data_IF_139455742175
#
_entry.id   IF_139455742175
#
_cell.length_a   1.000
_cell.length_b   1.000
_cell.length_c   1.000
_cell.angle_alpha   90.00
_cell.angle_beta   90.00
_cell.angle_gamma   90.00
#
_symmetry.space_group_name_H-M   'P 1'
#
loop_
_entity.id
_entity.type
_entity.pdbx_description
1 polymer ?
#
# COMPACT_ATOMS: atom_id res chain seq x y z
N UNK A 1 7.79 0.62 16.06
CA UNK A 1 6.27 1.22 15.98
C UNK A 1 5.37 1.17 15.02
N UNK A 2 4.40 0.20 15.04
CA UNK A 2 4.02 0.11 13.89
C UNK A 2 2.57 -0.33 13.66
N UNK A 3 1.54 0.73 13.73
CA UNK A 3 0.53 1.01 13.32
C UNK A 3 0.06 2.03 12.68
N UNK A 4 0.82 2.41 11.59
CA UNK A 4 0.31 3.84 10.87
C UNK A 4 -1.32 3.99 9.92
N UNK A 5 -1.45 4.72 10.22
CA UNK A 5 -2.81 5.38 9.88
C UNK A 5 -2.83 5.89 8.73
N UNK A 6 -2.72 5.70 7.29
CA UNK A 6 -2.65 5.93 5.93
C UNK A 6 -4.22 5.80 5.29
N UNK A 7 -5.35 5.71 6.32
CA UNK A 7 -6.42 5.59 5.98
C UNK A 7 -7.23 7.18 5.07
N UNK A 8 -7.93 6.72 3.77
CA UNK A 8 -8.12 7.91 3.44
C UNK A 8 -7.36 8.83 2.65
N UNK A 9 -6.19 8.54 2.56
CA UNK A 9 -5.25 9.49 2.44
C UNK A 9 -4.94 9.21 0.65
N UNK A 10 -4.24 10.43 0.15
CA UNK A 10 -3.51 9.70 -1.30
C UNK A 10 -1.97 9.77 -1.12
N UNK A 11 -1.47 8.24 -1.31
CA UNK A 11 -0.07 8.46 -1.00
C UNK A 11 0.34 7.83 -2.85
N UNK A 12 -0.56 8.09 -3.56
CA UNK A 12 -0.06 8.13 -5.54
C UNK A 12 1.50 7.95 -5.56
N UNK A 13 2.37 7.44 -5.86
CA UNK A 13 3.92 7.40 -6.34
C UNK A 13 4.40 7.42 -4.89
N UNK A 14 4.24 7.10 -3.71
CA UNK A 14 4.82 7.47 -2.81
C UNK A 14 5.67 5.59 -2.73
N UNK A 15 6.89 5.95 -1.99
CA UNK A 15 7.84 4.39 -1.64
C UNK A 15 7.21 4.00 -0.63
N UNK A 16 7.49 3.02 -0.60
CA UNK A 16 6.94 2.10 0.51
C UNK A 16 8.20 1.16 0.76
N UNK A 17 9.43 1.21 -0.09
CA UNK A 17 10.03 0.67 -0.39
C UNK A 17 10.85 -0.11 1.00
N UNK A 18 10.73 -1.58 1.45
CA UNK A 18 11.43 -2.21 2.99
C UNK A 18 10.45 -1.30 3.97
N UNK A 19 9.36 -0.68 4.07
CA UNK A 19 8.23 0.01 5.09
C UNK A 19 7.61 -1.47 6.06
N UNK A 20 7.90 -1.52 6.65
CA UNK A 20 7.22 -1.74 8.08
C UNK A 20 5.89 -1.47 7.78
N UNK A 21 4.98 -1.87 7.69
CA UNK A 21 3.37 -1.56 7.63
C UNK A 21 2.74 -2.79 8.45
N UNK A 22 2.89 -3.47 9.00
CA UNK A 22 2.12 -4.40 10.09
C UNK A 22 1.26 -3.68 11.10
N UNK A 23 0.05 -4.56 10.84
CA UNK A 23 -0.82 -3.71 11.68
C UNK A 23 -1.63 -2.39 11.07
N UNK A 24 -0.65 -1.69 10.29
CA UNK A 24 -1.38 -0.43 9.20
C UNK A 24 -2.41 -0.63 8.83
N UNK A 25 -3.37 0.63 8.82
CA UNK A 25 -4.38 0.69 8.29
C UNK A 25 -4.11 1.72 6.73
N UNK A 26 -4.92 1.04 5.71
CA UNK A 26 -4.10 1.83 4.52
C UNK A 26 -6.52 1.97 4.11
N UNK A 27 -7.09 1.70 4.69
CA UNK A 27 -8.39 1.28 4.06
C UNK A 27 -9.01 2.29 3.68
N UNK A 28 -9.76 2.33 2.03
CA UNK A 28 -10.02 4.03 1.48
C UNK A 28 -9.12 4.93 0.86
N UNK A 29 -7.63 4.05 0.85
CA UNK A 29 -6.64 5.12 0.52
C UNK A 29 -6.54 5.27 -1.11
N UNK A 30 -5.56 5.65 -1.34
CA UNK A 30 -5.30 6.15 -3.14
C UNK A 30 -3.56 5.49 -3.05
N UNK A 31 -3.53 4.57 -3.43
CA UNK A 31 -1.55 3.94 -3.66
C UNK A 31 -1.33 3.54 -5.38
N UNK A 32 -2.02 4.80 -6.30
CA UNK A 32 -1.03 4.14 -7.56
C UNK A 32 -0.04 4.69 -7.80
N UNK A 33 0.56 3.85 -8.59
CA UNK A 33 2.11 3.71 -8.69
C UNK A 33 3.10 4.25 -7.33
N UNK A 34 2.51 3.36 -6.36
CA UNK A 34 3.10 3.73 -4.88
C UNK A 34 4.04 2.33 -5.04
N UNK A 35 5.31 2.22 -4.55
CA UNK A 35 6.32 0.82 -4.40
C UNK A 35 6.43 0.11 -3.14
N UNK A 36 5.96 -0.76 -3.27
CA UNK A 36 5.85 -1.66 -2.08
C UNK A 36 6.70 -2.62 -2.08
N UNK A 37 7.97 -2.63 -2.86
CA UNK A 37 8.73 -3.74 -3.36
C UNK A 37 9.70 -4.09 -1.56
N UNK A 38 9.32 -5.12 -1.38
CA UNK A 38 10.06 -5.69 0.01
C UNK A 38 9.20 -5.08 1.34
N UNK A 39 8.03 -4.27 0.93
CA UNK A 39 7.27 -4.20 2.27
C UNK A 39 6.95 -4.76 2.73
N UNK A 40 6.64 -4.98 4.46
CA UNK A 40 5.90 -5.98 5.15
C UNK A 40 4.31 -5.46 5.56
N UNK A 41 3.44 -6.08 4.95
CA UNK A 41 1.87 -5.97 5.09
C UNK A 41 1.36 -6.91 5.52
N UNK A 42 1.85 -7.63 6.97
CA UNK A 42 1.50 -8.29 7.70
C UNK A 42 0.23 -7.74 8.86
N UNK A 43 -0.84 -8.24 8.85
CA UNK A 43 -2.45 -7.52 9.22
C UNK A 43 -2.50 -6.20 8.75
N UNK A 44 -1.76 -5.90 7.43
CA UNK A 44 -2.40 -4.67 7.28
C UNK A 44 -4.01 -4.62 6.84
N UNK A 45 -4.66 -3.56 7.10
CA UNK A 45 -6.21 -3.36 6.35
C UNK A 45 -5.72 -2.71 5.59
N UNK A 46 -6.55 -3.15 4.16
CA UNK A 46 -6.15 -2.54 2.67
C UNK A 46 -7.98 -2.85 2.16
N UNK A 47 -8.38 -2.72 2.91
CA UNK A 47 -10.51 -2.59 2.43
C UNK A 47 -10.51 -1.27 1.78
N UNK A 48 -11.22 -1.43 0.75
CA UNK A 48 -11.31 -0.40 -0.06
C UNK A 48 -10.41 0.31 -0.78
N UNK A 49 -8.74 0.32 -0.32
CA UNK A 49 -7.82 1.01 -0.69
C UNK A 49 -7.68 0.19 -2.59
N UNK A 50 -7.34 1.79 -3.48
CA UNK A 50 -6.86 1.54 -4.76
C UNK A 50 -5.49 1.39 -4.63
N UNK A 51 -4.77 -0.17 -4.54
CA UNK A 51 -3.46 -0.25 -5.79
C UNK A 51 -3.48 -1.06 -6.44
N UNK A 52 -4.50 -0.60 -7.51
CA UNK A 52 -4.34 -1.08 -8.42
C UNK A 52 -3.13 -0.86 -9.64
N UNK A 53 -2.92 0.37 -9.75
CA UNK A 53 -1.27 0.53 -10.15
C UNK A 53 -0.01 0.34 -9.12
N UNK A 54 -0.42 -0.06 -8.41
CA UNK A 54 1.34 -0.59 -7.05
C UNK A 54 2.14 -0.96 -7.91
N UNK A 55 3.00 -1.23 -7.12
CA UNK A 55 4.53 -1.37 -8.03
C UNK A 55 4.94 -2.48 -7.01
N UNK A 56 5.68 -3.40 -7.27
CA UNK A 56 6.69 -3.96 -6.12
C UNK A 56 5.75 -4.82 -5.10
N UNK A 57 4.19 -5.15 -5.28
CA UNK A 57 3.52 -5.76 -4.27
C UNK A 57 3.48 -7.26 -5.26
N UNK A 58 3.66 -8.22 -4.29
CA UNK A 58 3.39 -9.70 -4.42
C UNK A 58 2.50 -10.55 -3.96
N UNK A 59 2.24 -11.50 -4.44
CA UNK A 59 1.10 -12.40 -3.60
C UNK A 59 1.18 -12.53 -2.59
N UNK A 60 2.71 -13.30 -1.95
CA UNK A 60 2.77 -13.24 -0.76
C UNK A 60 2.63 -12.21 -0.11
N UNK A 61 3.02 -11.07 0.11
CA UNK A 61 2.56 -9.36 0.51
C UNK A 61 0.97 -9.73 0.75
N UNK A 62 0.20 -9.65 -0.29
CA UNK A 62 -1.22 -9.62 0.05
C UNK A 62 -1.65 -10.61 0.54
N UNK A 63 -1.35 -11.83 0.81
CA UNK A 63 -1.84 -12.79 1.51
C UNK A 63 -1.78 -12.24 3.00
N UNK A 64 -0.98 -11.70 3.20
CA UNK A 64 -0.96 -11.25 5.10
C UNK A 64 -1.63 -10.31 4.98
N UNK A 65 -2.42 -9.10 3.97
CA UNK A 65 -3.20 -8.31 4.44
C UNK A 65 -4.34 -8.55 3.82
N UNK A 66 -5.72 -7.49 4.76
CA UNK A 66 -7.07 -7.93 5.02
C UNK A 66 -7.86 -6.69 4.15
N UNK A 67 -7.96 -7.63 2.63
CA UNK A 67 -8.90 -6.28 2.07
C UNK A 67 -10.07 -6.95 1.95
N UNK A 68 -10.85 -6.43 0.91
CA UNK A 68 -12.68 -7.09 0.81
C UNK A 68 -12.73 -6.94 -0.69
N UNK A 69 -14.14 -6.89 -1.23
CA UNK A 69 -14.86 -6.20 -2.41
C UNK A 69 -14.26 -5.82 -3.18
N UNK A 70 -14.08 -4.43 -2.24
CA UNK A 70 -13.79 -2.93 -2.63
C UNK A 70 -12.55 -2.40 -2.27
N UNK A 71 -11.12 -3.38 -2.26
CA UNK A 71 -9.90 -3.74 -2.74
C UNK A 71 -9.82 -3.55 -4.20
N UNK A 72 -8.90 -2.59 -5.07
CA UNK A 72 -8.68 -2.52 -5.89
C UNK A 72 -7.11 -2.41 -5.98
N UNK A 73 -7.06 -4.08 -6.69
CA UNK A 73 -5.46 -4.64 -7.09
C UNK A 73 -5.03 -5.01 -8.24
N UNK A 74 -3.62 -4.88 -8.23
CA UNK A 74 -3.08 -4.79 -9.85
C UNK A 74 -4.00 -6.27 -10.53
N UNK A 75 -3.71 -6.72 -11.63
CA UNK A 75 -4.62 -7.26 -12.23
C UNK A 75 -4.21 -8.80 -12.65
N UNK A 76 -2.95 -8.91 -11.67
CA UNK A 76 -2.36 -10.28 -11.21
C UNK A 76 -2.34 -10.89 -10.18
N UNK A 77 -2.81 -9.90 -8.88
CA UNK A 77 -3.03 -9.96 -7.83
C UNK A 77 -4.48 -10.32 -6.88
N UNK A 78 -4.63 -11.66 -6.13
CA UNK A 78 -6.15 -11.08 -5.21
C UNK A 78 -5.84 -11.31 -3.79
N UNK A 79 -6.58 -10.26 -3.11
CA UNK A 79 -7.10 -10.10 -1.51
C UNK A 79 -7.35 -11.52 -1.53
N UNK A 80 -6.75 -11.46 0.38
CA UNK A 80 -7.81 -12.21 0.89
C UNK A 80 -8.77 -11.65 1.61
N UNK A 81 -10.20 -12.00 2.33
CA UNK A 81 -11.16 -11.15 2.97
C UNK A 81 -10.60 -11.52 4.40
N UNK A 82 -10.85 -10.51 5.41
CA UNK A 82 -10.68 -10.74 6.44
C UNK A 82 -11.51 -11.59 7.28
N UNK A 83 -12.09 -12.37 6.48
CA UNK A 83 -12.94 -13.12 7.22
C UNK A 83 -12.79 -15.11 6.40
N UNK A 84 -11.87 -15.29 5.83
CA UNK A 84 -10.89 -16.46 5.07
C UNK A 84 -11.51 -16.82 4.30
N UNK A 85 -12.96 -16.21 3.13
CA UNK A 85 -13.60 -16.45 2.10
C UNK A 85 -13.02 -16.21 1.04
N UNK A 86 -11.96 -16.91 0.45
CA UNK A 86 -11.36 -16.43 -0.98
C UNK A 86 -12.77 -16.26 -1.78
N UNK A 87 -13.13 -14.85 -1.99
CA UNK A 87 -13.72 -14.13 -3.37
C UNK A 87 -12.75 -13.52 -4.16
N UNK A 88 -12.61 -13.75 -5.23
CA UNK A 88 -11.67 -13.67 -6.53
C UNK A 88 -12.33 -12.08 -6.86
N UNK A 89 -11.48 -10.50 -6.15
CA UNK A 89 -11.63 -9.87 -6.52
C UNK A 89 -10.74 -9.71 -7.90
N UNK A 90 -11.75 -9.64 -9.07
CA UNK A 90 -10.98 -8.99 -10.46
C UNK A 90 -11.45 -7.09 -10.08
N UNK A 91 -9.78 -6.80 -10.22
CA UNK A 91 -10.16 -4.87 -10.58
C UNK A 91 -10.41 -4.35 -11.65
N UNK A 92 -11.01 -3.74 -11.75
CA UNK A 92 -11.47 -3.26 -12.93
C UNK A 92 -10.25 -2.19 -12.86
N UNK A 93 -10.08 -2.29 -14.66
CA UNK A 93 -8.92 -0.86 -15.43
C UNK A 93 -9.05 0.82 -14.44
N UNK A 94 -7.81 0.89 -14.22
CA UNK A 94 -7.40 2.04 -13.74
C UNK A 94 -7.67 3.42 -14.35
N UNK A 95 -8.01 4.31 -14.13
CA UNK A 95 -8.38 5.91 -14.73
C UNK A 95 -6.69 6.35 -14.51
N UNK A 96 -6.64 7.28 -15.41
CA UNK A 96 -5.18 7.77 -15.83
C UNK A 96 -4.31 9.10 -14.38
N UNK A 97 -3.42 8.48 -14.11
CA UNK A 97 -2.98 8.84 -12.78
C UNK A 97 -2.30 10.77 -13.01
N UNK A 98 -2.59 11.10 -12.30
CA UNK A 98 -2.02 12.84 -11.98
C UNK A 98 -0.23 12.78 -11.80
N UNK A 99 0.27 13.90 -12.01
CA UNK A 99 1.47 13.39 -11.50
C UNK A 99 1.87 13.52 -10.43
N UNK A 100 2.94 12.68 -9.58
CA UNK A 100 3.50 12.59 -8.27
C UNK A 100 4.18 14.02 -7.54
N UNK A 101 3.86 14.47 -6.62
CA UNK A 101 4.82 15.22 -6.07
C UNK A 101 6.53 14.80 -5.20
N UNK A 102 7.21 15.68 -5.57
CA UNK A 102 8.75 15.66 -5.38
C UNK A 102 8.81 15.26 -4.02
N UNK A 103 9.62 13.90 -2.91
CA UNK A 103 9.91 13.48 -2.36
C UNK A 103 10.78 14.41 -1.50
N UNK A 104 10.40 14.95 0.10
CA UNK A 104 11.09 16.02 0.69
C UNK A 104 12.28 15.55 0.97
N UNK A 105 13.76 15.96 0.94
CA UNK A 105 15.06 15.23 1.44
C UNK A 105 15.07 15.33 2.64
N UNK A 106 15.91 14.06 3.72
CA UNK A 106 16.52 14.05 4.89
C UNK A 106 17.05 14.58 4.78
N UNK A 107 16.98 15.90 5.67
CA UNK A 107 18.37 16.65 6.50
C UNK A 107 19.14 15.62 7.47
N UNK A 108 20.30 15.41 7.11
CA UNK A 108 20.93 14.86 8.43
C UNK A 108 21.66 15.33 8.83
N UNK A 109 21.66 16.19 9.94
CA UNK A 109 21.74 17.03 11.32
C UNK A 109 23.40 16.36 11.25
N UNK A 110 24.14 16.84 10.44
CA UNK A 110 25.68 16.77 11.36
C UNK A 110 25.95 17.15 12.59
N UNK A 111 26.10 16.92 13.74
CA UNK A 111 26.32 17.12 15.16
C UNK A 111 27.89 17.18 14.89
N UNK A 112 28.64 18.44 14.69
CA UNK A 112 29.73 18.97 14.85
C UNK A 112 29.62 19.41 16.77
N UNK A 113 30.47 18.31 17.45
CA UNK A 113 31.13 18.20 18.59
C UNK A 113 32.51 18.76 18.26
N UNK A 114 32.43 20.14 19.11
CA UNK A 114 33.81 21.02 19.46
C UNK A 114 34.24 20.17 20.68
#
# INVERSE_FOLDING_TARGET
ITASNLSNGDFSGASFRDAELDSARLTGGRFARADFTDASLRRTDIRGADLSDARGLTQSQINQACGDGSTRLPSRLTAQTCRGGSRIVRAAPAAPVPPVPPVPPRRNLVVASD
#
